data_IF_676683464861
#
_entry.id   IF_676683464861
#
_cell.length_a   1.000
_cell.length_b   1.000
_cell.length_c   1.000
_cell.angle_alpha   90.00
_cell.angle_beta   90.00
_cell.angle_gamma   90.00
#
_symmetry.space_group_name_H-M   'P 1'
#
loop_
_entity.id
_entity.type
_entity.pdbx_description
1 polymer ?
#
# COMPACT_ATOMS: atom_id res chain seq x y z
N UNK A 1 3.67 -17.94 16.14
CA UNK A 1 2.21 -17.88 16.73
C UNK A 1 1.01 -18.29 16.15
N UNK A 2 1.12 -16.79 15.55
CA UNK A 2 -0.03 -16.84 14.67
C UNK A 2 -1.19 -17.83 13.50
N UNK A 3 0.40 -18.58 13.10
CA UNK A 3 0.33 -20.11 12.66
C UNK A 3 0.28 -21.16 13.63
N UNK A 4 0.28 -21.42 14.44
CA UNK A 4 0.08 -21.70 15.53
C UNK A 4 -1.44 -22.28 16.10
N UNK A 5 -2.15 -21.14 15.77
CA UNK A 5 -3.32 -20.83 16.88
C UNK A 5 -4.83 -20.63 15.20
N UNK A 6 -4.03 -20.26 14.29
CA UNK A 6 -5.18 -20.30 13.43
C UNK A 6 -5.06 -21.37 12.08
N UNK A 7 -3.93 -21.95 12.26
CA UNK A 7 -3.69 -22.83 11.29
C UNK A 7 -2.82 -22.94 9.50
N UNK A 8 -3.17 -23.74 8.78
CA UNK A 8 -2.12 -23.20 7.38
C UNK A 8 -2.84 -22.70 6.47
N UNK A 9 -4.23 -22.68 7.25
CA UNK A 9 -5.15 -22.03 5.90
C UNK A 9 -4.69 -20.43 5.24
N UNK A 10 -5.15 -20.66 4.31
CA UNK A 10 -5.39 -18.81 3.61
C UNK A 10 -5.52 -17.64 4.55
N UNK A 11 -6.68 -17.78 5.60
CA UNK A 11 -6.97 -16.65 5.95
C UNK A 11 -5.79 -16.07 7.15
N UNK A 12 -5.25 -16.47 8.21
CA UNK A 12 -4.27 -16.05 8.81
C UNK A 12 -2.91 -15.12 7.77
N UNK A 13 -2.55 -15.85 6.36
CA UNK A 13 -1.84 -14.96 6.08
C UNK A 13 -2.36 -14.11 5.20
N UNK A 14 -3.59 -13.83 4.85
CA UNK A 14 -4.18 -12.63 4.40
C UNK A 14 -3.99 -11.88 5.80
N UNK A 15 -4.07 -11.97 6.71
CA UNK A 15 -4.39 -11.12 8.21
C UNK A 15 -3.38 -10.55 8.30
N UNK A 16 -1.77 -11.45 8.42
CA UNK A 16 -0.58 -10.71 8.45
C UNK A 16 -0.49 -9.83 7.63
N UNK A 17 -0.34 -9.97 6.27
CA UNK A 17 -0.58 -9.14 5.16
C UNK A 17 -1.18 -7.58 5.73
N UNK A 18 -2.44 -7.94 5.42
CA UNK A 18 -3.42 -6.86 5.82
C UNK A 18 -2.49 -6.05 7.10
N UNK A 19 -2.57 -6.91 8.40
CA UNK A 19 -1.59 -5.77 9.50
C UNK A 19 -0.51 -5.00 9.06
N UNK A 20 0.45 -5.52 8.10
CA UNK A 20 1.67 -4.52 7.70
C UNK A 20 1.15 -3.84 6.82
N UNK A 21 0.28 -3.98 6.00
CA UNK A 21 -0.20 -2.77 5.59
C UNK A 21 -0.79 -1.76 5.86
N UNK A 22 -1.51 -1.90 6.99
CA UNK A 22 -2.78 -1.47 7.60
C UNK A 22 -1.64 -0.63 8.20
N UNK A 23 -0.34 -0.55 8.82
CA UNK A 23 0.33 0.63 9.61
C UNK A 23 1.35 1.85 8.91
N UNK A 24 1.94 1.89 7.55
CA UNK A 24 2.16 1.92 6.36
C UNK A 24 0.85 3.07 5.82
N UNK A 25 -0.59 2.81 5.78
CA UNK A 25 -1.97 3.11 5.03
C UNK A 25 -1.94 4.27 6.08
N UNK A 26 -2.23 4.17 7.72
CA UNK A 26 -2.66 4.51 8.87
C UNK A 26 -1.62 6.17 8.65
N UNK A 27 -0.18 5.70 8.52
CA UNK A 27 0.54 6.51 8.97
C UNK A 27 0.44 7.93 7.81
N UNK A 28 0.63 7.43 6.40
CA UNK A 28 0.96 8.39 5.32
C UNK A 28 -0.80 8.76 5.14
N UNK A 29 -1.78 8.19 6.08
CA UNK A 29 -3.38 8.79 5.95
C UNK A 29 -2.94 10.12 7.40
N UNK A 30 -2.50 9.64 8.37
CA UNK A 30 -2.39 10.82 9.37
C UNK A 30 -1.37 12.21 9.08
N UNK A 31 -0.25 11.69 8.20
CA UNK A 31 0.83 12.78 7.66
C UNK A 31 -0.31 13.65 6.88
N UNK A 32 -0.84 13.05 6.04
CA UNK A 32 -1.91 13.60 4.86
C UNK A 32 -2.63 14.51 5.52
N UNK A 33 -3.13 14.39 6.90
CA UNK A 33 -4.27 14.81 7.46
C UNK A 33 -3.59 15.94 8.23
N UNK A 34 -2.34 16.24 8.18
CA UNK A 34 -1.21 17.08 9.33
C UNK A 34 -0.86 18.10 8.04
N UNK A 35 -0.55 17.54 7.12
CA UNK A 35 0.20 18.53 6.01
C UNK A 35 -0.85 19.40 5.24
N UNK A 36 -2.35 19.56 6.03
CA UNK A 36 -2.99 20.27 5.33
C UNK A 36 -2.80 21.70 5.20
N UNK A 37 -3.30 22.24 4.04
CA UNK A 37 -3.28 23.55 4.09
C UNK A 37 -3.23 24.52 5.10
N UNK A 38 -2.25 25.25 5.87
CA UNK A 38 -2.60 25.81 6.97
C UNK A 38 -3.63 27.29 6.42
N UNK A 39 -3.10 27.65 5.72
CA UNK A 39 -3.80 29.06 4.60
C UNK A 39 -5.04 28.76 4.60
N UNK A 40 -5.35 27.62 3.29
CA UNK A 40 -6.67 27.11 3.39
C UNK A 40 -7.63 27.14 4.70
N UNK A 41 -7.22 26.57 5.59
CA UNK A 41 -7.93 26.01 6.81
C UNK A 41 -8.27 27.90 7.70
N UNK A 42 -7.08 28.54 7.32
CA UNK A 42 -7.20 29.71 8.02
C UNK A 42 -8.34 30.81 7.54
N UNK A 43 -8.36 30.69 6.07
CA UNK A 43 -9.70 31.40 5.18
C UNK A 43 -10.76 30.76 5.53
N UNK A 44 -11.22 29.44 5.82
CA UNK A 44 -12.42 29.14 5.95
C UNK A 44 -13.03 29.15 7.58
N UNK A 45 -12.13 29.78 8.16
CA UNK A 45 -12.41 29.95 9.47
C UNK A 45 -12.62 31.79 9.79
N UNK A 46 -12.06 32.57 8.55
CA UNK A 46 -12.47 33.74 8.60
C UNK A 46 -14.05 33.96 8.13
N UNK A 47 -14.39 32.70 7.56
CA UNK A 47 -15.55 32.81 6.71
C UNK A 47 -16.96 31.91 7.86
N UNK A 48 -16.35 31.89 8.58
CA UNK A 48 -17.17 30.74 10.06
C UNK A 48 -17.45 29.74 9.79
N UNK A 49 -16.36 29.17 8.74
CA UNK A 49 -16.87 27.42 8.67
C UNK A 49 -16.85 26.52 9.52
N UNK A 50 -17.60 25.33 9.50
CA UNK A 50 -17.69 24.48 10.84
C UNK A 50 -16.22 23.81 10.35
N UNK A 51 -16.36 22.76 11.93
CA UNK A 51 -14.84 22.05 11.74
C UNK A 51 -15.06 20.99 11.00
N UNK A 52 -16.16 20.70 10.72
CA UNK A 52 -16.81 19.48 10.08
C UNK A 52 -16.63 19.90 8.12
N UNK A 53 -16.95 21.31 7.99
CA UNK A 53 -16.70 21.37 6.70
C UNK A 53 -15.39 21.83 6.48
N UNK A 54 -14.65 21.83 6.96
CA UNK A 54 -12.95 22.12 6.88
C UNK A 54 -12.39 20.49 6.92
N UNK A 55 -12.89 19.92 7.77
CA UNK A 55 -12.66 18.43 7.71
C UNK A 55 -13.17 17.88 6.08
N UNK A 56 -14.03 18.04 5.68
CA UNK A 56 -14.44 17.36 4.40
C UNK A 56 -14.37 17.94 3.38
N UNK A 57 -13.86 19.03 3.39
CA UNK A 57 -13.22 20.23 2.10
C UNK A 57 -12.51 20.57 1.93
N UNK A 58 -11.47 20.07 2.81
CA UNK A 58 -9.95 20.82 2.79
C UNK A 58 -9.24 19.80 3.26
N UNK A 59 -9.14 18.82 4.59
CA UNK A 59 -8.40 17.48 4.98
C UNK A 59 -8.20 16.49 4.28
N UNK A 60 -9.57 16.17 4.54
CA UNK A 60 -10.04 14.81 3.48
C UNK A 60 -9.41 14.77 1.57
N UNK A 61 -9.86 15.67 1.30
CA UNK A 61 -9.09 15.75 -0.22
C UNK A 61 -7.73 16.49 -0.03
N UNK A 62 -7.01 17.09 0.89
CA UNK A 62 -5.43 17.30 0.85
C UNK A 62 -4.79 16.47 1.23
N UNK A 63 -5.57 15.18 2.02
CA UNK A 63 -4.63 13.94 2.35
C UNK A 63 -5.11 12.47 1.78
N UNK A 64 -6.06 13.02 0.67
CA UNK A 64 -6.02 11.67 -0.64
C UNK A 64 -4.78 11.44 -1.13
N UNK A 65 -4.07 12.53 -1.44
CA UNK A 65 -2.61 12.33 -2.50
C UNK A 65 -1.79 11.40 -1.53
N UNK A 66 -1.46 11.97 -0.58
CA UNK A 66 -1.06 11.08 0.74
C UNK A 66 -1.34 9.68 1.31
N UNK A 67 -2.85 9.30 0.94
CA UNK A 67 -3.52 8.14 1.55
C UNK A 67 -2.70 7.65 0.08
N UNK A 68 -2.94 7.68 -0.99
CA UNK A 68 -2.89 6.99 -2.03
C UNK A 68 -1.07 6.62 -2.02
N UNK A 69 -0.55 7.61 -1.68
CA UNK A 69 1.33 7.17 -1.71
C UNK A 69 1.54 6.14 -0.27
N UNK A 70 0.36 5.83 0.58
CA UNK A 70 0.92 5.44 1.76
C UNK A 70 0.01 4.21 1.15
N UNK A 71 -0.86 4.00 0.78
CA UNK A 71 -0.92 2.58 -0.42
C UNK A 71 -0.11 2.02 -1.22
N UNK A 72 0.69 2.93 -1.82
CA UNK A 72 1.67 2.42 -2.82
C UNK A 72 2.35 1.81 -2.11
N UNK A 73 2.68 2.72 -0.73
CA UNK A 73 3.76 1.44 -0.18
C UNK A 73 3.46 0.64 0.46
N UNK A 74 2.20 0.56 0.58
CA UNK A 74 1.29 -0.87 1.69
C UNK A 74 1.40 -1.62 0.49
N UNK A 75 0.93 -1.71 -0.82
CA UNK A 75 1.25 -2.69 -1.93
C UNK A 75 2.29 -2.94 -2.00
N UNK A 76 3.50 -2.80 -2.09
CA UNK A 76 4.89 -3.14 -2.29
C UNK A 76 5.11 -4.13 -0.92
N UNK A 77 4.81 -3.42 0.08
CA UNK A 77 5.05 -4.19 1.37
C UNK A 77 4.12 -5.11 1.43
N UNK A 78 2.81 -5.52 1.15
CA UNK A 78 2.04 -6.67 0.99
C UNK A 78 2.20 -7.61 0.35
N UNK A 79 3.24 -7.53 -0.90
CA UNK A 79 3.77 -8.66 -1.86
C UNK A 79 4.78 -8.97 -0.75
N UNK A 80 5.84 -8.35 -0.05
CA UNK A 80 6.67 -8.86 0.63
C UNK A 80 6.50 -9.63 1.55
N UNK A 81 4.85 -9.15 2.28
CA UNK A 81 4.74 -9.94 3.10
C UNK A 81 3.68 -11.32 2.85
N UNK A 82 3.18 -11.19 1.42
CA UNK A 82 2.49 -12.60 1.58
C UNK A 82 3.45 -13.54 0.72
N UNK A 83 4.51 -13.60 0.49
CA UNK A 83 5.96 -13.94 0.19
C UNK A 83 6.78 -14.55 1.31
N UNK A 84 6.68 -13.80 2.40
CA UNK A 84 6.95 -14.19 4.02
C UNK A 84 6.15 -14.81 4.65
N UNK A 85 4.67 -14.87 4.34
CA UNK A 85 3.30 -15.62 4.69
C UNK A 85 3.72 -17.22 4.29
N UNK A 86 3.74 -16.99 2.83
CA UNK A 86 3.84 -18.25 1.94
C UNK A 86 4.97 -19.48 2.56
N UNK A 87 6.27 -18.73 2.92
CA UNK A 87 7.31 -19.41 3.11
C UNK A 87 7.62 -19.91 4.39
N UNK A 88 6.83 -19.22 5.50
CA UNK A 88 6.80 -19.87 6.63
C UNK A 88 5.80 -21.23 6.75
N UNK A 89 4.27 -21.28 5.73
CA UNK A 89 3.61 -22.04 5.90
C UNK A 89 2.57 -22.52 5.41
N UNK A 90 2.97 -22.31 3.82
CA UNK A 90 1.91 -22.78 2.73
C UNK A 90 2.14 -24.59 1.96
N UNK A 91 1.53 -24.69 2.28
CA UNK A 91 0.95 -26.03 1.34
C UNK A 91 1.57 -25.51 -0.54
N UNK A 92 0.93 -24.65 -0.53
CA UNK A 92 1.03 -24.43 -2.07
C UNK A 92 1.21 -22.42 -2.50
N UNK A 93 2.00 -22.10 -3.12
CA UNK A 93 2.32 -20.55 -3.49
C UNK A 93 3.58 -20.73 -3.66
N UNK A 94 4.04 -19.20 -4.56
CA UNK A 94 5.42 -18.98 -5.35
C UNK A 94 6.51 -18.80 -4.28
N UNK A 95 6.14 -19.06 -2.52
CA UNK A 95 7.30 -19.05 -1.98
C UNK A 95 7.78 -20.38 -1.53
N UNK A 96 7.24 -21.20 -1.56
CA UNK A 96 7.29 -22.58 -1.15
C UNK A 96 8.09 -23.50 -2.70
N UNK A 97 7.48 -22.73 -3.73
CA UNK A 97 8.05 -23.11 -4.97
C UNK A 97 9.84 -23.11 -4.78
N UNK A 98 9.80 -21.29 -4.33
CA UNK A 98 11.02 -21.43 -4.43
C UNK A 98 11.61 -21.54 -3.47
N UNK A 99 11.41 -21.94 -2.42
CA UNK A 99 12.34 -22.85 -1.38
C UNK A 99 12.31 -24.73 -1.56
N UNK A 100 11.22 -24.87 -2.42
CA UNK A 100 11.38 -26.36 -3.03
C UNK A 100 12.83 -26.37 -3.95
N UNK A 101 12.56 -25.61 -4.80
CA UNK A 101 13.58 -25.32 -6.05
C UNK A 101 15.06 -25.04 -5.20
N UNK A 102 15.24 -24.58 -4.50
CA UNK A 102 16.04 -23.97 -3.38
C UNK A 102 16.99 -25.47 -2.77
N UNK A 103 16.23 -26.89 -2.09
CA UNK A 103 16.22 -27.91 -1.98
C UNK A 103 17.00 -28.53 -3.03
N UNK A 104 16.35 -28.45 -4.04
CA UNK A 104 16.54 -29.07 -5.36
C UNK A 104 17.48 -29.01 -6.43
N UNK A 105 18.73 -28.07 -5.87
CA UNK A 105 19.77 -27.08 -5.91
C UNK A 105 19.33 -27.04 -8.03
N UNK A 106 18.20 -26.59 -8.21
CA UNK A 106 18.01 -25.85 -9.47
C UNK A 106 18.01 -24.47 -9.18
N UNK A 107 19.12 -24.04 -9.26
CA UNK A 107 19.09 -22.27 -9.10
C UNK A 107 18.30 -21.76 -10.18
N UNK A 108 18.37 -22.05 -11.83
CA UNK A 108 17.43 -21.65 -12.78
C UNK A 108 16.06 -21.57 -12.75
N UNK A 109 15.32 -22.34 -11.52
CA UNK A 109 13.98 -21.96 -11.26
C UNK A 109 13.71 -21.29 -9.96
N UNK A 110 14.79 -21.19 -9.25
CA UNK A 110 14.56 -19.71 -8.35
C UNK A 110 14.88 -18.57 -8.85
N UNK A 111 15.57 -18.33 -9.83
CA UNK A 111 15.87 -16.92 -10.61
C UNK A 111 14.38 -16.73 -11.03
N UNK A 112 14.08 -18.00 -12.08
CA UNK A 112 12.69 -17.42 -12.52
C UNK A 112 11.63 -17.24 -11.41
N UNK A 113 11.85 -17.85 -10.31
CA UNK A 113 10.28 -17.54 -9.07
C UNK A 113 10.73 -15.92 -8.60
N UNK A 114 12.08 -15.49 -8.36
CA UNK A 114 12.32 -14.33 -8.01
C UNK A 114 11.75 -13.41 -9.23
N UNK A 115 12.62 -13.88 -10.83
CA UNK A 115 11.99 -12.74 -11.73
C UNK A 115 10.13 -12.65 -11.69
N UNK A 116 9.19 -13.90 -11.45
CA UNK A 116 8.12 -13.41 -11.66
C UNK A 116 7.40 -12.79 -10.20
N UNK A 117 7.79 -12.85 -9.20
CA UNK A 117 7.57 -12.25 -8.18
C UNK A 117 7.49 -10.37 -8.27
N UNK A 118 9.24 -10.32 -8.78
CA UNK A 118 9.46 -8.45 -9.50
C UNK A 118 8.06 -8.04 -10.16
N UNK A 119 8.25 -9.66 -11.16
CA UNK A 119 7.35 -8.45 -12.49
C UNK A 119 5.84 -8.34 -11.86
N UNK A 120 5.31 -9.41 -10.58
CA UNK A 120 4.31 -9.48 -9.96
C UNK A 120 4.16 -8.12 -9.21
N UNK A 121 5.31 -7.50 -8.42
CA UNK A 121 5.25 -6.72 -7.56
C UNK A 121 5.25 -5.09 -8.51
N UNK A 122 6.03 -5.07 -9.16
CA UNK A 122 5.75 -3.89 -10.51
C UNK A 122 3.97 -3.82 -11.32
N UNK A 123 3.62 -4.86 -11.37
CA UNK A 123 2.35 -4.74 -11.58
C UNK A 123 1.38 -4.63 -11.07
N UNK A 124 1.47 -5.09 -9.07
CA UNK A 124 1.05 -4.08 -8.56
C UNK A 124 0.53 -2.75 -7.95
N UNK A 125 2.14 -2.64 -7.83
CA UNK A 125 2.79 -0.78 -7.95
C UNK A 125 2.38 -0.41 -9.42
N UNK A 126 2.11 -0.47 -10.11
CA UNK A 126 1.45 -0.16 -11.55
C UNK A 126 0.18 0.09 -11.32
N UNK A 127 -0.46 -1.06 -11.18
CA UNK A 127 -2.42 -0.83 -10.99
C UNK A 127 -2.08 0.19 -9.70
N UNK A 128 -1.50 0.26 -8.51
CA UNK A 128 -1.73 1.08 -7.91
C UNK A 128 -1.71 2.74 -8.42
N UNK A 129 -0.71 3.04 -8.67
CA UNK A 129 -0.11 4.13 -9.11
C UNK A 129 -1.50 4.62 -10.29
N UNK A 130 -1.95 3.77 -11.56
CA UNK A 130 -2.88 4.27 -11.93
C UNK A 130 -4.09 4.36 -11.73
N UNK A 131 -4.61 3.66 -10.70
CA UNK A 131 -5.53 4.15 -10.09
C UNK A 131 -5.41 5.23 -9.12
N UNK A 132 -4.13 6.16 -8.83
CA UNK A 132 -3.57 7.12 -7.90
C UNK A 132 -3.95 8.00 -8.99
N UNK A 133 -3.54 7.95 -10.47
CA UNK A 133 -3.75 9.05 -11.63
C UNK A 133 -5.13 9.49 -11.74
N UNK A 134 -6.03 8.21 -11.83
CA UNK A 134 -7.25 8.15 -12.22
C UNK A 134 -8.04 8.94 -11.02
N UNK A 135 -7.61 8.40 -9.82
CA UNK A 135 -8.61 8.96 -8.60
C UNK A 135 -8.17 10.50 -8.45
N UNK A 136 -7.07 10.98 -8.58
CA UNK A 136 -6.58 11.93 -8.30
C UNK A 136 -5.78 12.94 -9.66
N UNK A 137 -6.67 13.55 -10.75
CA UNK A 137 -6.74 13.74 -11.87
C UNK A 137 -6.04 15.57 -11.51
N UNK A 138 -6.93 15.89 -9.92
CA UNK A 138 -6.72 17.60 -10.14
C UNK A 138 -5.13 17.64 -9.64
N UNK A 139 -4.62 16.78 -8.63
CA UNK A 139 -2.83 16.90 -8.07
C UNK A 139 -2.25 17.06 -9.37
N UNK A 140 -2.13 16.30 -10.33
CA UNK A 140 -1.17 16.22 -11.50
C UNK A 140 -1.76 17.32 -12.29
N UNK A 141 -2.71 17.66 -12.50
CA UNK A 141 -3.02 18.94 -13.13
C UNK A 141 -2.22 20.47 -12.76
N UNK A 142 -2.52 20.50 -11.23
CA UNK A 142 -1.96 21.75 -10.64
C UNK A 142 -0.26 22.15 -10.68
N UNK A 143 0.47 20.95 -11.09
CA UNK A 143 1.63 21.14 -11.34
C UNK A 143 2.66 21.98 -13.17
N UNK A 144 1.28 21.93 -13.82
CA UNK A 144 1.71 22.71 -15.12
C UNK A 144 1.53 24.32 -14.65
N UNK A 145 1.05 25.30 -13.89
CA UNK A 145 0.97 26.19 -13.53
C UNK A 145 1.60 26.94 -12.66
N UNK A 146 3.00 26.09 -12.17
CA UNK A 146 4.10 26.59 -11.29
C UNK A 146 5.67 26.57 -12.19
N UNK A 147 5.28 26.57 -13.51
CA UNK A 147 6.48 27.05 -14.27
C UNK A 147 6.01 28.61 -15.09
#
# INVERSE_FOLDING_TARGET
LLLLWFGIDLGPKVFVVALYCFFPIAVACADGLADAEPELINLLRSMRASRWQILWLVRLPGAMPSFFSGLRIAATYGVTGAIFGEYVGAYQGLGIYMQLSFNSHAIVLVFAAILVTAVLSLLLFGLVSLIERIALPWYHGSAIHRL
#
